data_IF_763471277207
#
_entry.id   IF_763471277207
#
_cell.length_a   1.000
_cell.length_b   1.000
_cell.length_c   1.000
_cell.angle_alpha   90.00
_cell.angle_beta   90.00
_cell.angle_gamma   90.00
#
_symmetry.space_group_name_H-M   'P 1'
#
loop_
_entity.id
_entity.type
_entity.pdbx_description
1 polymer ?
#
# COMPACT_ATOMS: atom_id res chain seq x y z
N UNK A 1 -3.08 8.78 -15.66
CA UNK A 1 -2.06 8.46 -14.51
C UNK A 1 -2.14 9.49 -13.57
N UNK A 2 -2.27 8.97 -12.07
CA UNK A 2 -2.53 10.14 -10.82
C UNK A 2 -1.24 10.26 -10.75
N UNK A 3 -1.08 11.61 -9.88
CA UNK A 3 0.10 11.96 -9.49
C UNK A 3 0.20 11.31 -7.98
N UNK A 4 1.02 11.09 -7.36
CA UNK A 4 1.82 10.56 -6.28
C UNK A 4 2.50 11.62 -5.40
N UNK A 5 2.14 12.19 -4.71
CA UNK A 5 2.81 12.86 -3.95
C UNK A 5 3.30 12.35 -2.34
N UNK A 6 4.71 12.21 -1.70
CA UNK A 6 4.96 11.63 -0.74
C UNK A 6 4.97 12.53 0.32
N UNK A 7 4.22 12.34 1.36
CA UNK A 7 4.66 12.80 2.69
C UNK A 7 5.32 12.07 3.81
N UNK A 8 6.50 12.49 4.04
CA UNK A 8 7.85 11.67 5.14
C UNK A 8 6.44 11.85 6.86
N UNK A 9 5.86 12.25 7.02
CA UNK A 9 5.11 12.14 8.13
C UNK A 9 3.49 12.56 8.37
N UNK A 10 2.61 11.56 7.98
CA UNK A 10 1.38 12.13 8.31
C UNK A 10 0.13 11.34 8.19
N UNK A 11 -0.91 11.85 8.76
CA UNK A 11 -2.20 10.74 9.30
C UNK A 11 -3.26 10.59 8.42
N UNK A 12 -4.45 10.09 8.44
CA UNK A 12 -5.35 10.17 7.61
C UNK A 12 -6.58 11.31 8.44
N UNK A 13 -6.23 11.64 9.70
CA UNK A 13 -6.70 12.86 10.04
C UNK A 13 -5.92 14.52 10.03
N UNK A 14 -4.63 14.31 9.58
CA UNK A 14 -3.77 15.41 9.78
C UNK A 14 -4.22 15.92 8.25
N UNK A 15 -4.33 14.87 7.35
CA UNK A 15 -3.90 14.96 5.75
C UNK A 15 -5.09 15.55 5.32
N UNK A 16 -6.03 15.02 5.55
CA UNK A 16 -7.97 15.71 5.23
C UNK A 16 -8.34 16.40 6.19
N UNK A 17 -7.69 17.11 7.21
CA UNK A 17 -8.39 18.14 7.81
C UNK A 17 -8.75 19.63 6.85
N UNK A 18 -9.76 19.92 6.96
CA UNK A 18 -10.42 21.16 6.15
C UNK A 18 -10.60 20.60 4.96
N UNK A 19 -11.21 18.84 4.87
CA UNK A 19 -12.31 18.62 3.23
C UNK A 19 -13.47 18.33 3.78
N UNK A 20 -13.87 19.19 4.74
CA UNK A 20 -15.32 18.99 5.28
C UNK A 20 -16.31 19.37 3.74
N UNK A 21 -15.65 20.60 2.79
CA UNK A 21 -16.45 20.48 2.17
C UNK A 21 -16.47 20.26 0.43
N UNK A 22 -15.96 19.06 0.60
CA UNK A 22 -15.74 18.12 -0.76
C UNK A 22 -16.77 16.49 -0.84
N UNK A 23 -16.87 16.14 -1.62
CA UNK A 23 -17.57 14.90 -1.68
C UNK A 23 -17.73 14.55 -0.09
N UNK A 24 -18.87 12.90 -0.10
CA UNK A 24 -18.81 11.94 0.62
C UNK A 24 -18.17 11.20 0.69
N UNK A 25 -16.84 11.17 1.87
CA UNK A 25 -15.83 10.13 1.88
C UNK A 25 -15.79 9.41 2.78
N UNK A 26 -14.99 8.20 2.51
CA UNK A 26 -14.79 6.58 2.94
C UNK A 26 -13.29 6.40 3.54
N UNK A 27 -13.34 5.68 4.57
CA UNK A 27 -11.88 4.91 4.91
C UNK A 27 -12.02 3.58 4.71
N UNK A 28 -11.17 2.67 4.35
CA UNK A 28 -11.47 1.44 3.53
C UNK A 28 -9.46 1.10 4.31
N UNK A 29 -9.62 -0.50 4.56
CA UNK A 29 -8.36 -1.18 4.90
C UNK A 29 -8.03 -1.94 3.73
N UNK A 30 -6.28 -1.83 3.03
CA UNK A 30 -6.40 -2.82 2.38
C UNK A 30 -5.19 -3.61 3.03
N UNK A 31 -5.22 -4.92 2.87
CA UNK A 31 -4.67 -6.11 3.31
C UNK A 31 -3.95 -6.94 2.35
N UNK A 32 -2.85 -6.12 1.70
CA UNK A 32 -2.12 -7.30 0.79
C UNK A 32 -1.15 -8.04 1.30
N UNK A 33 -0.80 -8.63 0.02
CA UNK A 33 0.50 -9.62 0.51
C UNK A 33 2.09 -8.54 0.91
N UNK A 34 2.65 -8.53 1.37
CA UNK A 34 4.13 -8.39 1.54
C UNK A 34 4.68 -8.07 0.45
N UNK A 35 4.49 -8.77 -0.10
CA UNK A 35 5.27 -9.47 -1.65
C UNK A 35 5.38 -8.06 -2.51
N UNK A 36 3.58 -7.53 -2.38
CA UNK A 36 2.99 -6.71 -3.33
C UNK A 36 3.15 -5.32 -2.81
N UNK A 37 3.55 -5.40 -1.47
CA UNK A 37 3.40 -3.78 -1.32
C UNK A 37 3.84 -2.38 -2.27
N UNK A 38 4.93 -2.89 -3.35
CA UNK A 38 5.75 -1.97 -3.99
C UNK A 38 4.68 -2.08 -5.30
N UNK A 39 3.86 -2.72 -5.72
CA UNK A 39 2.79 -1.99 -6.19
C UNK A 39 1.39 -1.52 -5.69
N UNK A 40 0.95 -1.92 -4.26
CA UNK A 40 0.30 -1.01 -3.28
C UNK A 40 0.44 0.07 -3.52
N UNK A 41 1.78 0.68 -3.23
CA UNK A 41 2.22 1.82 -3.18
C UNK A 41 2.56 2.91 -4.10
N UNK A 42 2.72 2.06 -5.38
CA UNK A 42 2.44 2.69 -7.11
C UNK A 42 0.82 2.63 -7.23
N UNK A 43 -0.13 2.00 -6.23
CA UNK A 43 -1.25 2.07 -6.82
C UNK A 43 -2.03 3.04 -7.38
N UNK A 44 -2.19 4.17 -6.54
CA UNK A 44 -2.32 5.68 -6.70
C UNK A 44 -1.78 6.62 -8.04
N UNK A 45 -0.52 5.91 -8.60
CA UNK A 45 -0.14 6.67 -9.90
C UNK A 45 -0.98 6.27 -10.85
N UNK A 46 -1.39 4.59 -10.58
CA UNK A 46 -2.29 4.22 -11.49
C UNK A 46 -3.77 4.04 -11.80
N UNK A 47 -4.02 4.67 -10.92
CA UNK A 47 -5.85 5.29 -10.80
C UNK A 47 -5.89 6.83 -11.06
N UNK A 48 -7.15 6.85 -12.24
CA UNK A 48 -7.69 8.57 -11.69
C UNK A 48 -8.59 8.91 -11.26
N UNK A 49 -8.42 9.62 -10.29
CA UNK A 49 -9.60 10.20 -10.04
C UNK A 49 -9.90 11.56 -9.48
N UNK A 50 -10.93 11.80 -9.06
CA UNK A 50 -11.76 13.17 -9.15
C UNK A 50 -11.31 14.22 -8.02
N UNK A 51 -11.34 13.35 -6.73
CA UNK A 51 -10.80 13.90 -5.89
C UNK A 51 -9.46 13.30 -5.16
N UNK A 52 -8.72 14.30 -4.30
CA UNK A 52 -7.58 13.44 -3.75
C UNK A 52 -8.16 12.70 -2.82
N UNK A 53 -6.91 11.33 -2.71
CA UNK A 53 -6.90 10.46 -1.98
C UNK A 53 -5.57 10.61 -0.73
N UNK A 54 -6.04 9.73 0.36
CA UNK A 54 -4.83 9.60 1.49
C UNK A 54 -4.69 8.33 1.33
N UNK A 55 -3.46 7.87 1.55
CA UNK A 55 -3.23 6.41 1.96
C UNK A 55 -2.13 6.43 2.87
N UNK A 56 -2.08 5.63 3.97
CA UNK A 56 -0.75 5.33 5.24
C UNK A 56 -0.27 4.04 5.16
N UNK A 57 0.62 2.99 5.36
CA UNK A 57 0.99 2.45 5.11
C UNK A 57 1.57 2.06 6.94
N UNK A 58 0.87 0.78 7.76
CA UNK A 58 1.11 0.40 8.91
C UNK A 58 1.95 -0.96 8.77
N UNK A 59 2.62 -0.49 9.66
CA UNK A 59 3.95 -1.38 10.09
C UNK A 59 4.15 -2.05 11.94
N UNK A 60 3.39 -3.45 12.02
CA UNK A 60 3.06 -3.65 13.16
C UNK A 60 4.51 -4.11 13.60
N UNK A 61 4.13 -3.34 15.08
CA UNK A 61 5.75 -3.29 15.98
C UNK A 61 5.38 -3.93 17.51
N UNK A 62 4.79 -3.60 18.43
CA UNK A 62 4.95 -3.66 19.87
C UNK A 62 3.76 -4.80 19.57
N UNK A 63 2.22 -4.84 19.34
CA UNK A 63 1.32 -5.72 19.50
C UNK A 63 1.67 -6.92 18.32
N UNK A 64 2.56 -7.10 17.92
CA UNK A 64 3.34 -8.51 17.53
C UNK A 64 2.44 -9.78 17.48
N UNK A 65 2.81 -10.05 18.89
CA UNK A 65 2.57 -11.38 19.58
C UNK A 65 0.70 -11.07 19.51
N UNK A 66 0.15 -9.93 20.00
CA UNK A 66 -1.04 -10.08 20.01
C UNK A 66 -1.97 -10.52 18.34
N UNK A 67 -1.21 -9.78 17.39
CA UNK A 67 -1.66 -9.81 16.28
C UNK A 67 -1.20 -11.46 15.59
N UNK A 68 -0.43 -12.19 15.64
CA UNK A 68 0.03 -13.22 15.71
C UNK A 68 -1.04 -14.56 16.92
N UNK A 69 -1.47 -14.40 17.95
CA UNK A 69 -2.33 -14.88 18.49
C UNK A 69 -3.99 -14.47 17.88
N UNK A 70 -3.91 -14.12 17.52
CA UNK A 70 -5.46 -13.49 16.47
C UNK A 70 -5.26 -14.39 15.10
N UNK A 71 -4.31 -14.98 14.57
CA UNK A 71 -3.75 -16.05 13.43
C UNK A 71 -3.15 -14.89 12.19
N UNK A 72 -2.88 -13.89 12.82
CA UNK A 72 -2.75 -12.94 11.67
C UNK A 72 -0.91 -12.76 11.81
N UNK A 73 -0.20 -13.37 10.51
CA UNK A 73 0.93 -13.41 9.53
C UNK A 73 1.52 -12.07 9.72
N UNK A 74 1.66 -11.15 10.38
CA UNK A 74 2.24 -9.26 10.02
C UNK A 74 3.28 -9.72 9.30
N UNK A 75 4.07 -10.32 9.04
CA UNK A 75 5.70 -10.39 8.53
C UNK A 75 4.92 -11.00 7.28
N UNK A 76 3.94 -11.30 6.69
CA UNK A 76 3.44 -11.69 4.72
C UNK A 76 2.56 -10.92 5.03
N UNK A 77 2.30 -9.91 6.00
CA UNK A 77 0.69 -8.81 5.39
C UNK A 77 1.46 -7.23 5.31
N UNK A 78 0.48 -6.73 4.45
CA UNK A 78 1.11 -5.34 4.08
C UNK A 78 -0.04 -4.46 4.34
N UNK A 79 -0.63 -3.82 5.48
CA UNK A 79 -1.50 -2.87 6.22
C UNK A 79 -1.39 -1.60 5.73
N UNK A 80 -2.41 -0.99 4.79
CA UNK A 80 -2.51 0.10 4.35
C UNK A 80 -4.06 0.76 4.29
N UNK A 81 -4.11 2.09 5.49
CA UNK A 81 -5.57 2.60 5.32
C UNK A 81 -5.10 3.28 4.11
N UNK A 82 -6.77 4.02 3.60
CA UNK A 82 -6.87 4.75 2.40
C UNK A 82 -8.32 5.82 2.86
N UNK A 83 -7.85 7.18 2.67
CA UNK A 83 -9.29 7.77 3.13
C UNK A 83 -9.07 8.47 1.02
N UNK A 84 -10.58 8.01 0.88
CA UNK A 84 -10.96 8.30 -0.69
C UNK A 84 -12.28 8.90 -0.78
N UNK A 85 -12.85 9.60 -1.60
CA UNK A 85 -14.39 10.00 -1.85
C UNK A 85 -15.09 8.81 -2.20
N UNK A 86 -16.39 9.18 -2.08
CA UNK A 86 -17.03 7.77 -2.37
C UNK A 86 -17.99 8.09 -4.02
N UNK A 87 -17.29 9.03 -4.59
CA UNK A 87 -17.41 9.22 -6.05
C UNK A 87 -16.30 8.05 -6.73
N UNK A 88 -15.30 8.13 -6.16
CA UNK A 88 -13.97 7.60 -6.96
C UNK A 88 -13.77 6.13 -6.04
N UNK A 89 -14.20 5.85 -4.90
CA UNK A 89 -14.13 4.08 -4.88
C UNK A 89 -13.96 3.25 -5.13
N UNK A 90 -14.79 3.24 -6.57
CA UNK A 90 -15.18 2.32 -7.69
C UNK A 90 -14.09 2.37 -8.71
N UNK A 91 -13.23 3.46 -9.28
CA UNK A 91 -12.11 3.99 -9.76
C UNK A 91 -11.10 3.44 -8.99
N UNK A 92 -11.07 3.27 -7.55
CA UNK A 92 -9.87 3.49 -7.12
C UNK A 92 -9.37 1.91 -6.52
N UNK A 93 -10.95 0.98 -6.32
CA UNK A 93 -10.93 -0.25 -6.40
C UNK A 93 -10.93 -1.28 -7.71
N UNK A 94 -11.19 -0.46 -8.67
CA UNK A 94 -11.60 -1.85 -9.62
C UNK A 94 -10.25 -2.46 -10.32
N UNK A 95 -9.49 -1.91 -10.15
CA UNK A 95 -7.82 -2.30 -10.77
C UNK A 95 -7.39 -3.73 -9.76
N UNK A 96 -8.02 -3.46 -8.15
CA UNK A 96 -7.88 -4.62 -7.32
C UNK A 96 -8.83 -5.77 -7.31
N UNK A 97 -9.78 -4.94 -7.53
CA UNK A 97 -10.78 -6.22 -7.69
C UNK A 97 -10.72 -7.19 -8.91
N UNK A 98 -10.35 -6.22 -10.28
CA UNK A 98 -9.79 -7.51 -11.56
C UNK A 98 -8.74 -8.13 -11.55
N UNK A 99 -7.94 -7.78 -9.95
CA UNK A 99 -6.91 -8.78 -10.03
C UNK A 99 -7.42 -10.10 -8.85
N UNK A 100 -8.58 -9.99 -8.49
CA UNK A 100 -9.49 -10.81 -7.53
C UNK A 100 -9.24 -10.55 -5.98
N UNK A 101 -8.72 -9.29 -6.04
CA UNK A 101 -9.08 -8.81 -4.12
C UNK A 101 -10.82 -8.87 -4.30
N UNK A 102 -10.72 -8.99 -2.96
CA UNK A 102 -12.47 -9.18 -2.15
C UNK A 102 -12.88 -8.13 -1.01
N UNK A 103 -13.76 -7.86 -1.02
CA UNK A 103 -14.48 -7.10 0.18
C UNK A 103 -14.60 -8.41 1.60
N UNK A 104 -14.24 -7.30 2.66
CA UNK A 104 -15.05 -7.93 4.10
C UNK A 104 -14.75 -6.71 4.73
N UNK A 105 -14.95 -7.36 6.47
CA UNK A 105 -14.95 -6.56 7.69
C UNK A 105 -14.17 -6.77 7.79
N UNK A 106 -13.45 -5.82 8.80
CA UNK A 106 -12.43 -6.53 9.85
C UNK A 106 -12.85 -5.27 11.37
N UNK A 107 -13.00 -5.68 12.53
CA UNK A 107 -13.29 -4.98 13.60
C UNK A 107 -11.63 -4.31 14.04
N UNK A 108 -11.51 -3.07 13.93
CA UNK A 108 -9.79 -2.72 14.37
C UNK A 108 -10.13 -2.24 15.96
N UNK A 109 -9.02 -3.33 16.80
CA UNK A 109 -9.35 -2.79 17.95
C UNK A 109 -7.67 -2.73 18.81
N UNK A 110 -8.06 -1.51 20.15
CA UNK A 110 -6.80 -0.97 20.55
C UNK A 110 -5.84 -2.71 21.46
N UNK A 111 -4.74 -2.65 21.00
CA UNK A 111 -3.59 -3.57 21.42
C UNK A 111 -3.50 -3.35 23.08
N UNK A 112 -2.67 -3.95 23.83
CA UNK A 112 -2.63 -4.45 24.78
C UNK A 112 -1.50 -2.69 25.29
N UNK A 113 -1.94 -2.42 26.02
CA UNK A 113 -1.55 -1.13 26.36
C UNK A 113 -1.73 0.32 26.02
N UNK A 114 -2.33 0.35 24.40
CA UNK A 114 -3.22 1.04 24.00
C UNK A 114 -4.69 1.29 24.16
N UNK A 115 -4.64 2.75 23.65
CA UNK A 115 -6.45 3.19 24.11
C UNK A 115 -6.68 4.30 22.86
N UNK A 116 -7.57 3.70 22.16
CA UNK A 116 -8.76 4.05 21.82
C UNK A 116 -9.91 3.35 21.13
N UNK A 117 -11.09 3.91 20.91
CA UNK A 117 -12.29 3.38 20.70
C UNK A 117 -12.00 2.05 19.25
N UNK A 118 -13.00 0.93 19.72
CA UNK A 118 -12.92 -0.14 18.39
C UNK A 118 -13.69 0.39 17.25
N UNK A 119 -13.17 0.07 16.29
CA UNK A 119 -13.94 0.66 15.02
C UNK A 119 -14.34 -0.33 14.13
N UNK A 120 -14.99 -0.89 13.46
CA UNK A 120 -15.35 -1.41 12.34
C UNK A 120 -14.97 -0.72 10.69
N UNK A 121 -14.18 -1.30 10.07
CA UNK A 121 -13.35 -0.91 8.54
C UNK A 121 -13.76 -1.93 7.76
N UNK A 122 -14.15 -1.55 6.52
CA UNK A 122 -14.31 -1.71 5.28
C UNK A 122 -12.86 -2.65 4.58
N UNK A 123 -12.55 -3.51 5.15
CA UNK A 123 -11.63 -4.08 4.29
C UNK A 123 -11.36 -5.11 2.96
N UNK A 124 -10.51 -4.72 2.01
CA UNK A 124 -10.35 -4.78 0.80
C UNK A 124 -9.09 -6.19 1.16
N UNK A 125 -8.83 -7.42 1.05
CA UNK A 125 -8.01 -8.10 0.65
C UNK A 125 -7.43 -9.07 -0.33
N UNK A 126 -6.30 -8.87 -0.20
CA UNK A 126 -5.54 -9.51 -1.57
C UNK A 126 -5.75 -11.17 -1.50
N UNK A 127 -5.98 -11.95 -2.34
CA UNK A 127 -6.89 -13.28 -2.50
C UNK A 127 -5.46 -14.41 -2.15
N UNK A 128 -4.85 -14.13 -2.01
CA UNK A 128 -3.78 -15.00 -1.15
C UNK A 128 -3.64 -14.77 0.54
N UNK A 129 -4.41 -13.76 1.22
CA UNK A 129 -4.63 -13.12 2.71
C UNK A 129 -5.98 -13.66 2.69
N UNK A 130 -5.95 -14.28 4.34
CA UNK A 130 -7.29 -14.19 4.71
C UNK A 130 -7.41 -13.13 5.64
N UNK A 131 -8.78 -12.60 5.28
CA UNK A 131 -9.24 -11.99 6.70
C UNK A 131 -9.29 -12.04 7.90
N UNK A 132 -8.82 -11.47 8.76
CA UNK A 132 -9.17 -11.74 10.12
C UNK A 132 -10.33 -11.23 10.62
N UNK A 133 -11.06 -11.30 11.64
CA UNK A 133 -12.43 -10.98 12.28
C UNK A 133 -11.84 -9.84 12.91
N UNK A 134 -10.60 -9.55 13.27
CA UNK A 134 -10.14 -8.58 14.39
C UNK A 134 -8.65 -7.93 14.23
N UNK A 135 -8.30 -6.80 14.28
CA UNK A 135 -7.01 -6.65 14.10
C UNK A 135 -6.33 -5.71 15.56
N UNK A 136 -5.33 -5.94 15.98
CA UNK A 136 -5.36 -4.90 17.39
C UNK A 136 -4.14 -4.31 17.08
N UNK A 137 -4.53 -2.67 16.98
CA UNK A 137 -3.48 -2.07 16.63
C UNK A 137 -2.82 -1.12 17.72
N UNK A 138 -1.83 -0.41 17.91
CA UNK A 138 -1.10 0.51 19.42
C UNK A 138 -1.92 2.05 19.07
N UNK A 139 -2.28 2.18 17.87
CA UNK A 139 -2.65 3.25 17.89
C UNK A 139 -4.33 3.45 16.75
N UNK A 140 -4.93 4.58 16.35
CA UNK A 140 -6.17 4.28 15.73
C UNK A 140 -6.01 4.62 14.38
N UNK A 141 -6.18 3.70 13.26
CA UNK A 141 -6.05 4.11 11.83
C UNK A 141 -6.07 5.57 11.20
N UNK A 142 -7.05 6.52 12.01
CA UNK A 142 -7.17 7.75 11.65
C UNK A 142 -6.31 8.47 12.02
N UNK A 143 -5.30 8.04 13.24
CA UNK A 143 -4.27 9.25 13.71
C UNK A 143 -3.06 8.40 13.29
N UNK A 144 -2.85 7.49 12.76
CA UNK A 144 -1.57 7.46 12.65
C UNK A 144 -0.84 7.83 11.62
N UNK A 145 0.70 8.76 12.46
CA UNK A 145 1.16 9.47 11.52
C UNK A 145 2.79 8.82 10.76
N UNK A 146 2.49 8.06 10.04
CA UNK A 146 3.35 7.63 9.02
C UNK A 146 3.71 8.57 7.78
N UNK A 147 5.17 7.72 6.84
CA UNK A 147 4.78 7.84 5.58
C UNK A 147 3.40 7.97 4.81
N UNK A 148 2.94 9.12 4.66
CA UNK A 148 1.69 9.42 3.63
C UNK A 148 1.98 9.35 2.00
N UNK A 149 1.13 8.62 1.38
CA UNK A 149 0.90 8.83 0.00
C UNK A 149 -0.43 10.18 -0.05
N UNK A 150 -0.52 11.03 -0.78
CA UNK A 150 -1.41 11.74 -1.57
C UNK A 150 -1.50 11.66 -3.26
N UNK A 151 -2.55 10.83 -3.42
CA UNK A 151 -3.11 11.29 -4.52
C UNK A 151 -3.68 12.21 -4.95
N UNK A 152 -3.21 13.00 -6.10
CA UNK A 152 -4.01 13.97 -6.60
C UNK A 152 -5.00 13.45 -7.96
N UNK A 153 -5.86 14.42 -8.27
CA UNK A 153 -6.51 14.40 -9.22
C UNK A 153 -5.99 13.77 -10.64
N UNK A 154 -6.43 13.42 -11.35
CA UNK A 154 -5.95 13.36 -12.86
C UNK A 154 -7.14 12.78 -13.69
N UNK A 155 -6.37 13.04 -15.00
CA UNK A 155 -7.44 13.22 -16.62
C UNK A 155 -8.14 11.52 -16.09
N UNK A 156 -9.47 11.56 -16.43
CA UNK A 156 -10.74 10.42 -15.94
C UNK A 156 -10.68 10.12 -18.01
N UNK A 157 -10.10 9.04 -18.28
CA UNK A 157 -10.43 8.96 -19.89
C UNK A 157 -11.54 7.59 -19.86
N UNK A 158 -13.07 8.50 -20.22
CA UNK A 158 -14.20 8.18 -20.55
C UNK A 158 -14.47 6.16 -21.34
N UNK A 159 -12.67 5.59 -21.30
CA UNK A 159 -12.70 4.30 -21.64
C UNK A 159 -13.31 2.85 -20.90
N UNK A 160 -13.51 3.29 -19.99
CA UNK A 160 -14.38 2.09 -18.40
C UNK A 160 -15.50 2.65 -18.65
N UNK A 161 -16.86 1.56 -18.90
CA UNK A 161 -18.19 1.37 -18.82
C UNK A 161 -18.70 1.80 -17.47
N UNK A 162 -18.77 3.27 -17.27
CA UNK A 162 -19.51 3.82 -16.09
C UNK A 162 -20.47 2.53 -15.38
N UNK A 163 -21.17 2.31 -16.32
CA UNK A 163 -22.03 1.02 -15.66
C UNK A 163 -21.73 0.45 -14.72
N UNK A 164 -20.76 -0.54 -15.13
CA UNK A 164 -19.96 -1.55 -14.06
C UNK A 164 -19.51 -0.79 -12.86
N UNK A 165 -18.78 0.13 -12.76
CA UNK A 165 -17.92 1.38 -11.71
C UNK A 165 -19.43 1.71 -10.61
N UNK A 166 -20.48 2.05 -11.70
CA UNK A 166 -21.83 2.55 -10.69
C UNK A 166 -22.27 1.47 -9.93
N UNK A 167 -22.77 0.27 -10.56
CA UNK A 167 -23.13 -0.91 -9.91
C UNK A 167 -22.11 -1.26 -8.32
N UNK A 168 -20.90 -1.16 -8.59
CA UNK A 168 -19.78 -1.51 -7.83
C UNK A 168 -19.82 -0.65 -6.27
N UNK A 169 -19.74 0.88 -6.93
CA UNK A 169 -20.33 1.87 -5.96
C UNK A 169 -21.21 1.89 -5.39
N UNK A 170 -22.27 1.49 -6.00
CA UNK A 170 -23.84 1.65 -5.58
C UNK A 170 -23.85 0.61 -4.43
N UNK A 171 -23.42 -0.70 -4.78
CA UNK A 171 -23.27 -1.49 -3.94
C UNK A 171 -22.38 -1.38 -2.42
N UNK A 172 -20.96 -0.75 -2.82
CA UNK A 172 -20.70 -0.60 -1.59
C UNK A 172 -21.33 0.87 -0.97
N UNK A 173 -21.87 1.78 -1.26
CA UNK A 173 -22.45 3.04 -0.19
C UNK A 173 -23.63 2.09 0.36
N UNK A 174 -24.42 1.62 -0.01
CA UNK A 174 -25.58 0.96 0.48
C UNK A 174 -25.05 0.06 1.60
N UNK A 175 -23.98 -0.74 1.05
CA UNK A 175 -23.31 -1.54 3.11
C UNK A 175 -22.64 -1.07 4.01
N UNK A 176 -21.80 0.32 3.48
CA UNK A 176 -21.52 1.29 4.23
C UNK A 176 -22.24 2.31 4.81
N UNK A 177 -23.74 2.76 4.38
CA UNK A 177 -24.73 3.17 5.02
C UNK A 177 -25.38 2.49 6.17
N UNK A 178 -25.23 1.23 5.72
CA UNK A 178 -25.98 -0.05 6.74
C UNK A 178 -24.84 0.24 8.13
N UNK A 179 -23.57 0.29 8.00
CA UNK A 179 -23.10 0.13 9.17
C UNK A 179 -22.76 1.36 10.28
N UNK A 180 -22.93 2.21 9.54
CA UNK A 180 -23.23 3.81 10.10
C UNK A 180 -25.14 3.59 11.12
N UNK A 181 -25.70 3.19 10.41
CA UNK A 181 -27.55 3.19 11.66
C UNK A 181 -27.60 2.41 12.47
N UNK A 182 -26.49 1.25 13.08
CA UNK A 182 -26.14 0.54 14.10
C UNK A 182 -25.50 1.17 15.07
N UNK A 183 -24.61 2.06 15.22
CA UNK A 183 -23.66 2.57 15.93
C UNK A 183 -24.31 4.02 16.53
N UNK A 184 -25.41 3.99 16.38
CA UNK A 184 -26.46 5.02 17.55
C UNK A 184 -27.95 4.74 18.42
N UNK A 185 -27.08 3.75 19.15
CA UNK A 185 -27.94 3.89 20.60
C UNK A 185 -27.28 2.91 21.79
N UNK A 186 -26.01 3.42 22.27
CA UNK A 186 -25.96 3.06 23.93
C UNK A 186 -25.65 4.05 24.40
N UNK A 187 -26.10 5.13 25.17
CA UNK A 187 -25.56 5.97 25.87
C UNK A 187 -26.32 5.14 27.36
N UNK A 188 -24.88 5.01 27.86
CA UNK A 188 -24.96 5.72 29.68
C UNK A 188 -25.35 4.35 30.44
N UNK A 189 -24.81 3.63 31.05
CA UNK A 189 -25.19 3.86 32.43
C UNK A 189 -23.40 3.68 33.14
N UNK A 190 -23.59 4.39 34.74
CA UNK A 190 -22.34 4.91 35.26
C UNK A 190 -22.51 3.77 36.25
N UNK A 191 -21.33 2.88 36.60
CA UNK A 191 -21.04 2.96 38.33
C UNK A 191 -19.54 2.90 38.39
N UNK A 192 -19.62 3.57 39.55
CA UNK A 192 -18.43 3.98 40.24
C UNK A 192 -17.89 2.38 40.95
N UNK A 193 -16.89 2.56 41.23
CA UNK A 193 -15.87 1.91 42.57
C UNK A 193 -14.25 2.40 42.31
N UNK A 194 -13.93 3.47 43.47
CA UNK A 194 -12.84 3.26 44.67
C UNK A 194 -11.60 2.25 43.76
N UNK A 195 -10.51 2.88 43.95
CA UNK A 195 -9.50 3.02 44.70
C UNK A 195 -8.33 1.90 45.30
N UNK A 196 -7.27 1.33 45.13
CA UNK A 196 -6.26 0.89 46.21
C UNK A 196 -5.23 1.43 45.34
N UNK A 197 -4.44 1.76 46.44
CA UNK A 197 -3.01 2.92 45.75
C UNK A 197 -1.69 1.01 46.49
N UNK A 198 -0.40 0.71 45.20
CA UNK A 198 0.16 0.86 45.78
C UNK A 198 1.74 1.03 44.51
N UNK A 199 2.31 2.27 44.88
CA UNK A 199 3.97 2.14 45.85
C UNK A 199 4.68 1.43 44.94
N UNK A 200 5.74 2.62 44.19
CA UNK A 200 7.14 2.49 44.20
C UNK A 200 7.97 1.38 44.13
N UNK A 201 9.05 1.17 43.10
CA UNK A 201 10.30 1.60 43.34
C UNK A 201 11.22 1.45 41.57
N UNK A 202 12.49 2.53 41.72
CA UNK A 202 13.30 2.88 40.60
C UNK A 202 14.05 1.83 39.96
N UNK A 203 14.35 2.45 38.93
CA UNK A 203 15.46 2.55 37.90
C UNK A 203 17.48 1.60 38.29
N UNK A 204 17.35 1.49 37.11
CA UNK A 204 18.18 2.25 36.02
C UNK A 204 18.89 1.49 34.54
N UNK A 205 18.96 2.36 33.72
CA UNK A 205 19.78 2.63 32.22
C UNK A 205 21.05 2.04 31.88
N UNK A 206 21.40 1.49 30.90
CA UNK A 206 22.70 1.28 30.05
C UNK A 206 22.45 1.23 28.71
N UNK A 207 23.70 1.76 28.14
CA UNK A 207 23.66 2.44 26.67
C UNK A 207 24.52 1.43 25.80
N UNK A 208 24.49 1.43 24.55
CA UNK A 208 25.51 0.96 23.94
C UNK A 208 25.87 -0.58 22.92
N UNK A 209 25.95 -0.40 21.72
CA UNK A 209 26.92 -0.22 20.89
C UNK A 209 26.86 -0.63 19.32
N UNK A 210 27.44 0.45 18.26
CA UNK A 210 27.47 0.20 16.67
C UNK A 210 28.16 -0.90 16.31
N UNK A 211 27.80 -1.49 15.14
CA UNK A 211 28.92 -2.06 14.33
C UNK A 211 28.05 -2.19 12.76
N UNK A 212 29.15 -2.06 11.51
CA UNK A 212 29.11 -1.44 10.53
C UNK A 212 29.06 -2.61 9.23
N UNK A 213 28.75 -2.15 7.52
CA UNK A 213 28.68 -2.47 6.66
C UNK A 213 29.69 -3.04 5.72
N UNK A 214 29.78 -4.11 4.75
CA UNK A 214 30.68 -4.67 3.84
C UNK A 214 30.53 -4.51 2.64
N UNK A 215 31.42 -4.22 1.89
CA UNK A 215 31.82 -3.49 0.20
C UNK A 215 31.62 -4.77 -0.49
N UNK A 216 31.68 -4.52 -2.22
CA UNK A 216 31.98 -5.63 -2.56
C UNK A 216 32.02 -5.58 -4.49
N UNK A 217 33.39 -5.79 -5.01
CA UNK A 217 34.20 -5.56 -5.70
C UNK A 217 33.35 -5.93 -7.09
N UNK A 218 33.80 -5.57 -8.40
CA UNK A 218 33.45 -5.82 -9.82
C UNK A 218 34.16 -6.71 -10.79
N UNK A 219 33.27 -7.91 -11.64
CA UNK A 219 33.74 -8.56 -12.11
C UNK A 219 33.59 -8.29 -13.92
N UNK A 220 34.72 -8.51 -14.34
CA UNK A 220 34.73 -8.66 -16.18
C UNK A 220 33.71 -8.64 -17.10
N UNK A 221 33.62 -8.28 -17.71
CA UNK A 221 32.84 -8.00 -19.15
C UNK A 221 32.89 -9.41 -20.34
N UNK A 222 31.53 -10.25 -20.53
CA UNK A 222 31.53 -11.44 -21.21
C UNK A 222 31.95 -11.19 -22.70
N UNK A 223 32.38 -11.68 -23.72
CA UNK A 223 31.97 -12.01 -24.86
C UNK A 223 30.50 -11.43 -25.31
N UNK A 224 29.75 -12.04 -24.97
CA UNK A 224 28.48 -11.56 -25.19
C UNK A 224 27.40 -10.69 -24.37
N UNK A 225 27.98 -10.05 -23.72
CA UNK A 225 27.98 -8.58 -23.33
C UNK A 225 28.00 -7.51 -24.31
N UNK A 226 29.48 -7.74 -24.73
CA UNK A 226 29.50 -6.96 -26.25
C UNK A 226 28.53 -6.99 -27.38
N UNK A 227 28.43 -8.12 -27.65
CA UNK A 227 27.44 -8.10 -28.64
C UNK A 227 25.93 -7.80 -28.44
N UNK A 228 25.18 -8.12 -27.09
CA UNK A 228 24.19 -7.07 -26.81
C UNK A 228 24.12 -6.07 -26.68
N UNK A 229 24.96 -5.12 -26.22
CA UNK A 229 25.37 -3.41 -26.14
C UNK A 229 25.46 -2.98 -27.63
N UNK A 230 25.86 -3.92 -28.43
CA UNK A 230 26.27 -3.61 -30.03
C UNK A 230 24.82 -3.86 -30.52
N UNK A 231 23.72 -4.88 -30.98
CA UNK A 231 22.11 -4.66 -30.88
C UNK A 231 21.60 -3.62 -30.32
N UNK A 232 21.72 -3.52 -29.11
CA UNK A 232 21.17 -2.61 -28.76
C UNK A 232 21.38 -1.02 -29.53
N UNK A 233 22.70 -0.68 -29.20
CA UNK A 233 23.29 0.64 -30.24
C UNK A 233 21.90 0.48 -31.86
N UNK A 234 22.67 -0.72 -32.49
CA UNK A 234 22.06 -0.46 -33.58
C UNK A 234 20.23 -0.70 -33.53
N UNK A 235 19.97 -1.12 -32.81
CA UNK A 235 18.50 -0.56 -32.88
C UNK A 235 18.50 0.64 -32.36
N UNK A 236 18.75 1.53 -31.31
CA UNK A 236 19.05 2.80 -31.44
C UNK A 236 19.21 4.06 -32.11
N UNK A 237 20.55 3.36 -33.09
CA UNK A 237 20.41 3.95 -33.96
C UNK A 237 19.69 3.57 -35.45
N UNK A 238 18.93 2.86 -35.25
CA UNK A 238 17.82 2.63 -36.49
C UNK A 238 16.44 3.18 -35.87
N UNK A 239 16.17 3.91 -34.92
CA UNK A 239 15.58 5.32 -34.12
C UNK A 239 14.55 4.44 -33.82
N UNK A 240 14.15 2.67 -33.15
CA UNK A 240 13.22 2.31 -32.49
C UNK A 240 13.42 3.22 -30.76
N UNK A 241 12.18 3.25 -30.50
CA UNK A 241 12.39 3.59 -28.86
C UNK A 241 12.79 2.26 -28.08
N UNK A 242 13.39 2.99 -26.87
CA UNK A 242 13.54 1.74 -25.88
C UNK A 242 12.66 0.65 -25.34
N UNK A 243 11.35 1.62 -25.60
CA UNK A 243 10.14 0.21 -24.97
C UNK A 243 9.84 -1.02 -26.29
N UNK A 244 10.10 -0.40 -27.32
CA UNK A 244 10.42 -1.20 -28.83
C UNK A 244 10.91 -2.45 -29.13
N UNK A 245 12.39 -1.73 -28.13
CA UNK A 245 13.83 -2.87 -28.54
C UNK A 245 13.37 -4.03 -27.96
N UNK A 246 12.79 -3.91 -26.66
CA UNK A 246 12.57 -5.54 -25.63
C UNK A 246 11.99 -5.84 -26.85
N UNK A 247 10.78 -5.91 -27.59
CA UNK A 247 9.80 -6.50 -28.85
C UNK A 247 10.78 -6.72 -29.96
N UNK A 248 12.03 -6.26 -30.01
CA UNK A 248 12.47 -6.56 -31.47
C UNK A 248 13.06 -7.95 -31.41
N UNK A 249 12.73 -8.56 -32.84
CA UNK A 249 13.38 -10.06 -32.99
C UNK A 249 14.68 -10.23 -32.74
N UNK A 250 15.91 -9.49 -33.30
CA UNK A 250 17.13 -9.46 -32.92
C UNK A 250 17.46 -9.24 -31.39
N UNK A 251 16.51 -8.49 -30.80
CA UNK A 251 17.15 -8.38 -29.02
C UNK A 251 16.72 -9.50 -28.59
N UNK A 252 15.85 -10.27 -28.91
CA UNK A 252 14.93 -11.13 -28.07
C UNK A 252 16.28 -12.41 -28.45
N UNK A 253 16.33 -12.48 -29.71
CA UNK A 253 18.07 -13.91 -29.75
C UNK A 253 18.82 -13.63 -29.10
N UNK A 254 19.23 -12.14 -28.73
CA UNK A 254 20.88 -12.00 -28.31
C UNK A 254 20.34 -11.97 -26.75
N UNK A 255 19.68 -11.58 -26.47
CA UNK A 255 18.81 -11.51 -24.73
C UNK A 255 19.00 -13.04 -24.21
N UNK A 256 18.54 -13.87 -25.18
CA UNK A 256 17.69 -15.32 -24.59
C UNK A 256 18.96 -16.36 -24.23
N UNK A 257 20.38 -16.08 -25.47
CA UNK A 257 21.63 -16.32 -25.47
C UNK A 257 22.64 -15.38 -24.28
N UNK A 258 22.22 -14.15 -24.12
CA UNK A 258 22.90 -13.95 -23.26
C UNK A 258 22.28 -13.99 -21.39
N UNK A 259 21.21 -14.45 -21.57
CA UNK A 259 20.42 -14.71 -20.34
C UNK A 259 21.09 -16.46 -20.08
N UNK A 260 20.89 -17.59 -20.98
CA UNK A 260 21.58 -18.42 -21.09
C UNK A 260 23.19 -18.73 -20.34
N UNK A 261 23.72 -18.02 -20.82
CA UNK A 261 24.80 -17.88 -20.34
C UNK A 261 25.26 -17.09 -19.27
N UNK A 262 24.22 -16.46 -18.08
CA UNK A 262 24.19 -15.73 -16.73
C UNK A 262 24.74 -14.67 -16.54
N UNK A 263 23.84 -13.67 -17.96
CA UNK A 263 24.46 -12.30 -17.85
C UNK A 263 22.79 -11.65 -17.75
N UNK A 264 23.17 -10.60 -16.71
CA UNK A 264 22.41 -9.81 -16.29
C UNK A 264 22.13 -8.56 -17.60
N UNK A 265 20.98 -9.22 -18.27
CA UNK A 265 19.95 -8.33 -19.47
C UNK A 265 19.59 -7.50 -19.58
N UNK A 266 18.78 -7.42 -18.23
CA UNK A 266 18.02 -6.34 -18.08
C UNK A 266 18.99 -5.15 -16.85
N UNK A 267 19.79 -5.70 -16.25
CA UNK A 267 20.54 -4.90 -15.23
C UNK A 267 21.57 -4.07 -16.39
N UNK A 268 21.90 -4.78 -17.41
CA UNK A 268 22.77 -3.98 -18.91
C UNK A 268 21.92 -3.11 -19.65
N UNK A 269 20.20 -3.43 -19.82
CA UNK A 269 19.75 -2.76 -20.88
C UNK A 269 19.43 -1.63 -19.83
N UNK A 270 18.84 -1.39 -18.64
CA UNK A 270 18.46 -0.44 -17.59
C UNK A 270 19.88 0.44 -17.55
N UNK A 271 21.33 0.11 -17.61
CA UNK A 271 22.46 0.96 -17.05
C UNK A 271 22.77 1.41 -18.99
N UNK A 272 22.41 1.05 -19.78
CA UNK A 272 22.44 1.15 -21.47
C UNK A 272 21.50 2.65 -22.16
N UNK A 273 20.40 2.27 -21.19
CA UNK A 273 19.51 3.44 -21.08
C UNK A 273 19.55 4.77 -20.31
N UNK A 274 19.79 4.32 -19.40
CA UNK A 274 20.65 5.93 -18.57
C UNK A 274 21.84 6.75 -18.97
N UNK A 275 22.88 5.80 -20.13
CA UNK A 275 23.58 5.78 -20.48
C UNK A 275 23.39 6.71 -22.00
N UNK A 276 22.93 6.72 -22.45
CA UNK A 276 22.12 7.38 -24.03
C UNK A 276 21.39 8.39 -24.06
#
# INVERSE_FOLDING_TARGET
MGEVEIVESGSLNSLTTGWENYGERTRIMLLGARADRHALRNHGRTVAIEETAVSVFYRPREERAEMEACGINHSAASFQFVDVAMADLGRWMQPLIGQGWSRGEVAIVAAEGASFESESWVCFHHPAMSIPSEIPLCESPASISRKAFVTHPGPILDSVSESDMDAIVASMASEIAAVVDENVHDEIDSIDVEQSVIEQVSEPITENQEEELPVIEPKEESPLEAELRQVISLLVAGGQEMGDIMEHPQFIEVSERASAAGVDVWGMFVRLSDDS
#
